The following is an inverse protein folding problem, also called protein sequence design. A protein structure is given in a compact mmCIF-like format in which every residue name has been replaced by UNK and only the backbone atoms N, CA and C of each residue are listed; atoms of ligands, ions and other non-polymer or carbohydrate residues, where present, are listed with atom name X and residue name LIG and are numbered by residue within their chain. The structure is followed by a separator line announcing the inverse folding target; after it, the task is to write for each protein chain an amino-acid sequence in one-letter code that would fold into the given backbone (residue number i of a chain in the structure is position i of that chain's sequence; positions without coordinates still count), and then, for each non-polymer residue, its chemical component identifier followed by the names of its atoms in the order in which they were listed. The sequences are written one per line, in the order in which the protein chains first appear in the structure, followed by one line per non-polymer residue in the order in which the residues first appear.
data_IF_542530670131
#
_entry.id   IF_542530670131
#
_cell.length_a   1.000
_cell.length_b   1.000
_cell.length_c   1.000
_cell.angle_alpha   90.00
_cell.angle_beta   90.00
_cell.angle_gamma   90.00
#
_symmetry.space_group_name_H-M   'P 1'
#
loop_
_entity.id
_entity.type
_entity.pdbx_description
1 polymer ?
#
# COMPACT_ATOMS: atom_id res chain seq x y z
N UNK A 1 23.23 -12.93 7.69
CA UNK A 1 23.07 -11.18 8.10
C UNK A 1 21.64 -10.71 8.66
N UNK A 2 21.19 -10.54 7.62
CA UNK A 2 19.66 -9.62 8.07
C UNK A 2 19.25 -10.23 8.98
N UNK A 3 19.07 -11.39 9.22
CA UNK A 3 18.56 -12.05 10.92
C UNK A 3 18.94 -11.50 11.92
N UNK A 4 20.54 -11.88 11.87
CA UNK A 4 21.26 -11.05 13.09
C UNK A 4 20.71 -9.76 13.55
N UNK A 5 20.79 -8.99 11.95
CA UNK A 5 20.75 -7.18 12.40
C UNK A 5 19.14 -7.26 12.60
N UNK A 6 18.31 -7.94 12.69
CA UNK A 6 16.81 -7.90 13.37
C UNK A 6 16.84 -8.04 14.28
N UNK A 7 17.75 -9.28 15.06
CA UNK A 7 17.89 -9.64 16.43
C UNK A 7 18.36 -8.59 17.21
N UNK A 8 19.40 -8.55 16.54
CA UNK A 8 19.98 -6.99 17.73
C UNK A 8 19.68 -5.79 17.37
N UNK A 9 18.70 -5.56 16.47
CA UNK A 9 17.06 -4.28 16.68
C UNK A 9 16.53 -4.35 17.77
N UNK A 10 15.93 -5.77 17.77
CA UNK A 10 15.14 -5.58 19.14
C UNK A 10 15.53 -5.83 20.37
N UNK A 11 16.53 -6.44 20.48
CA UNK A 11 17.50 -6.41 21.42
C UNK A 11 17.07 -5.26 22.48
N UNK A 12 18.15 -4.15 21.41
CA UNK A 12 18.37 -2.47 21.65
C UNK A 12 16.95 -2.02 21.96
N UNK A 13 15.72 -2.43 20.80
CA UNK A 13 14.94 -1.69 21.64
C UNK A 13 13.99 -1.93 22.79
N UNK A 14 14.38 -3.25 23.14
CA UNK A 14 14.13 -3.67 24.79
C UNK A 14 14.52 -2.87 25.83
N UNK A 15 15.91 -3.39 25.64
CA UNK A 15 16.60 -2.82 26.64
C UNK A 15 16.41 -0.81 26.81
N UNK A 16 16.21 -0.18 25.84
CA UNK A 16 16.02 1.16 25.51
C UNK A 16 14.24 1.61 26.44
N UNK A 17 13.64 0.51 26.32
CA UNK A 17 12.32 0.22 26.71
C UNK A 17 12.64 0.34 28.37
N UNK A 18 13.29 -0.94 28.71
CA UNK A 18 13.27 -1.13 29.99
C UNK A 18 14.19 0.48 31.15
N UNK A 19 15.18 0.66 30.10
CA UNK A 19 15.95 1.87 30.44
C UNK A 19 14.97 3.28 30.66
N UNK A 20 14.06 3.14 30.03
CA UNK A 20 13.47 4.33 29.67
C UNK A 20 12.09 4.26 31.12
N UNK A 21 11.54 3.04 30.91
CA UNK A 21 10.70 2.33 32.02
C UNK A 21 11.48 2.87 33.77
N UNK A 22 12.29 2.15 33.59
CA UNK A 22 13.39 2.17 34.86
C UNK A 22 13.16 3.82 35.54
N UNK A 23 13.81 4.41 34.63
CA UNK A 23 14.28 6.09 34.68
C UNK A 23 12.78 7.48 35.06
N UNK A 24 11.72 6.28 34.17
CA UNK A 24 10.48 7.38 34.60
C UNK A 24 9.80 6.58 35.92
N UNK A 25 9.89 5.44 36.20
CA UNK A 25 9.39 4.79 37.96
C UNK A 25 10.62 5.34 38.94
N UNK A 26 11.46 5.58 38.41
CA UNK A 26 12.65 5.94 39.36
C UNK A 26 11.98 7.47 39.64
N UNK A 27 11.97 8.54 38.51
CA UNK A 27 11.30 9.64 39.15
C UNK A 27 10.05 9.90 39.86
N UNK A 28 9.55 9.09 39.63
CA UNK A 28 7.79 9.06 39.94
C UNK A 28 7.66 8.59 41.05
N UNK A 29 7.87 7.35 41.33
CA UNK A 29 7.44 6.16 42.36
C UNK A 29 9.18 5.77 43.19
N UNK A 30 9.70 6.50 43.36
CA UNK A 30 11.57 5.83 43.80
C UNK A 30 12.04 4.50 43.14
N UNK A 31 12.47 3.30 44.13
CA UNK A 31 13.27 2.35 43.56
C UNK A 31 12.16 1.30 42.83
N UNK A 32 12.05 1.00 41.31
CA UNK A 32 11.58 -0.13 40.72
C UNK A 32 11.30 -1.77 41.28
N UNK A 33 10.04 -1.56 42.33
CA UNK A 33 10.17 -3.03 43.08
C UNK A 33 9.48 -4.28 41.80
N UNK A 34 9.42 -5.31 41.71
CA UNK A 34 9.26 -6.29 40.42
C UNK A 34 7.76 -6.11 40.25
N UNK A 35 6.61 -6.12 41.43
CA UNK A 35 5.29 -5.46 40.90
C UNK A 35 4.71 -4.88 39.74
N UNK A 36 5.94 -3.50 39.75
CA UNK A 36 5.64 -2.67 38.52
C UNK A 36 6.65 -3.31 37.01
N UNK A 37 6.61 -4.29 36.93
CA UNK A 37 7.60 -5.03 35.28
C UNK A 37 6.08 -5.63 35.46
N UNK A 38 5.41 -6.43 36.17
CA UNK A 38 4.33 -7.25 35.70
C UNK A 38 3.11 -6.00 35.26
N UNK A 39 2.91 -4.69 35.88
CA UNK A 39 2.11 -3.80 35.65
C UNK A 39 2.89 -3.46 34.10
N UNK A 40 3.37 -2.83 34.03
CA UNK A 40 4.40 -2.59 32.65
C UNK A 40 3.73 -3.97 31.82
N UNK A 41 4.05 -4.87 32.04
CA UNK A 41 3.77 -6.12 30.81
C UNK A 41 2.06 -5.71 30.65
N UNK A 42 1.23 -5.57 31.71
CA UNK A 42 0.13 -5.40 31.76
C UNK A 42 -0.59 -4.47 30.38
N UNK A 43 0.55 -3.44 31.08
CA UNK A 43 -0.06 -2.24 30.25
C UNK A 43 0.65 -2.28 28.66
N UNK A 44 1.60 -3.23 28.44
CA UNK A 44 2.21 -2.98 27.05
C UNK A 44 0.93 -3.57 26.13
N UNK A 45 0.65 -4.89 27.16
CA UNK A 45 -0.58 -5.69 26.51
C UNK A 45 -1.57 -5.03 26.07
N UNK A 46 -2.11 -4.26 27.05
CA UNK A 46 -3.32 -3.82 26.74
C UNK A 46 -3.26 -2.27 25.92
N UNK A 47 -1.97 -2.01 25.57
CA UNK A 47 -1.75 -0.36 24.72
C UNK A 47 -1.72 -1.72 23.25
N UNK A 48 -0.73 -2.46 23.16
CA UNK A 48 -0.84 -3.79 21.83
C UNK A 48 -1.97 -4.24 21.68
N UNK A 49 -2.95 -4.35 22.50
CA UNK A 49 -4.74 -4.80 21.85
C UNK A 49 -5.25 -4.10 21.92
N UNK A 50 -5.69 -2.91 22.50
CA UNK A 50 -6.30 -1.77 22.11
C UNK A 50 -6.05 -0.65 21.52
N UNK A 51 -4.60 -0.21 21.65
CA UNK A 51 -4.65 1.54 21.09
C UNK A 51 -4.31 1.22 19.36
N UNK A 52 -2.93 -0.23 19.55
CA UNK A 52 -2.50 -0.51 18.05
C UNK A 52 -3.87 -0.49 17.36
N UNK A 53 -4.60 -1.34 16.83
CA UNK A 53 -5.61 -1.39 16.14
C UNK A 53 -6.07 0.03 15.79
N UNK A 54 -6.53 0.65 17.07
CA UNK A 54 -7.45 2.21 16.67
C UNK A 54 -6.10 3.01 16.14
N UNK A 55 -5.21 3.30 16.65
CA UNK A 55 -3.67 3.87 15.62
C UNK A 55 -3.65 3.48 14.38
N UNK A 56 -4.04 2.39 13.68
CA UNK A 56 -3.88 1.72 12.66
C UNK A 56 -4.55 1.93 11.90
N UNK A 57 -6.42 2.05 12.14
CA UNK A 57 -7.03 2.10 11.39
C UNK A 57 -6.91 3.84 11.19
N UNK A 58 -6.54 5.15 11.69
CA UNK A 58 -6.35 6.16 11.50
C UNK A 58 -5.04 6.70 11.08
N UNK A 59 -3.98 5.94 10.94
CA UNK A 59 -2.86 5.81 9.99
C UNK A 59 -3.41 5.50 8.50
N UNK A 60 -4.42 4.29 8.61
CA UNK A 60 -4.55 4.32 7.20
C UNK A 60 -5.77 5.27 6.84
N UNK A 61 -6.70 5.77 7.67
CA UNK A 61 -7.70 6.45 7.18
C UNK A 61 -7.26 7.87 6.83
N UNK A 62 -5.65 8.52 7.53
CA UNK A 62 -5.08 9.49 7.10
C UNK A 62 -4.34 9.04 5.58
N UNK A 63 -3.55 8.13 5.48
CA UNK A 63 -3.07 7.44 4.41
C UNK A 63 -4.30 7.54 2.77
N UNK A 64 -5.33 7.07 3.53
CA UNK A 64 -6.52 7.12 2.27
C UNK A 64 -7.01 8.61 2.07
N UNK A 65 -7.41 9.55 2.92
CA UNK A 65 -7.73 10.85 2.49
C UNK A 65 -6.24 11.33 1.93
N UNK A 66 -4.92 11.59 2.62
CA UNK A 66 -3.61 11.95 1.55
C UNK A 66 -4.00 11.38 -0.07
N UNK A 67 -4.26 10.09 -0.31
CA UNK A 67 -4.39 9.44 -1.91
C UNK A 67 -5.57 10.10 -2.54
N UNK A 68 -6.65 10.31 -1.93
CA UNK A 68 -7.94 11.62 -2.37
C UNK A 68 -6.99 12.74 -2.89
N UNK A 69 -7.14 13.42 -1.87
CA UNK A 69 -6.70 14.88 -1.74
C UNK A 69 -5.44 14.99 -3.05
N UNK A 70 -4.16 14.43 -2.75
CA UNK A 70 -3.35 14.11 -4.19
C UNK A 70 -3.80 13.08 -5.11
N UNK A 71 -4.31 13.19 -5.91
CA UNK A 71 -4.89 11.97 -6.86
C UNK A 71 -3.66 11.81 -7.78
N UNK A 72 -3.06 11.27 -7.78
CA UNK A 72 -2.63 10.18 -8.87
C UNK A 72 -2.83 9.41 -9.97
N UNK A 73 -2.98 9.17 -11.02
CA UNK A 73 -3.53 8.41 -11.52
C UNK A 73 -2.56 7.42 -12.61
N UNK A 74 -2.38 6.35 -12.57
CA UNK A 74 -1.54 5.62 -12.88
C UNK A 74 -2.35 4.99 -14.62
N UNK A 75 -1.63 4.44 -15.87
CA UNK A 75 -1.96 4.40 -17.03
C UNK A 75 -1.04 3.33 -16.98
N UNK A 76 -1.68 1.89 -16.87
CA UNK A 76 -0.46 0.66 -17.67
C UNK A 76 -0.22 1.34 -19.03
N UNK A 77 1.22 1.06 -19.27
CA UNK A 77 1.76 1.05 -20.83
C UNK A 77 2.16 -0.21 -21.46
N UNK A 78 1.89 -1.38 -20.57
CA UNK A 78 1.59 -3.22 -21.24
C UNK A 78 2.76 -3.47 -20.56
N UNK A 79 3.96 -2.85 -19.92
CA UNK A 79 5.72 -3.55 -19.98
C UNK A 79 5.46 -3.98 -18.67
N UNK A 80 6.53 -4.19 -18.00
CA UNK A 80 7.07 -4.90 -17.04
C UNK A 80 8.00 -3.32 -16.26
N UNK A 81 9.31 -3.36 -17.20
CA UNK A 81 9.85 -2.86 -16.27
C UNK A 81 9.68 -1.28 -16.74
N UNK A 82 10.73 -1.90 -18.46
CA UNK A 82 10.87 -0.81 -19.42
C UNK A 82 10.10 -0.78 -20.69
N UNK A 83 9.42 -0.05 -20.91
CA UNK A 83 8.77 0.00 -22.28
C UNK A 83 9.78 -0.13 -23.80
N UNK A 84 10.86 0.29 -24.05
CA UNK A 84 11.88 0.34 -24.55
C UNK A 84 12.53 -1.00 -24.92
N UNK A 85 12.68 -1.67 -23.94
CA UNK A 85 13.52 -3.25 -23.74
C UNK A 85 12.67 -4.14 -24.07
N UNK A 86 11.63 -4.34 -23.63
CA UNK A 86 10.22 -5.36 -23.78
C UNK A 86 9.10 -5.50 -24.43
N UNK A 87 8.90 -6.64 -24.43
CA UNK A 87 7.83 -6.80 -25.54
C UNK A 87 6.26 -6.29 -24.81
N UNK A 88 5.86 -5.13 -25.23
CA UNK A 88 5.01 -4.77 -24.53
C UNK A 88 3.16 -5.95 -24.73
N UNK A 89 2.61 -5.72 -23.96
CA UNK A 89 1.24 -6.18 -24.01
C UNK A 89 0.34 -5.68 -25.46
N UNK A 90 0.61 -5.86 -26.91
CA UNK A 90 -0.22 -5.73 -28.03
C UNK A 90 -1.83 -5.75 -28.06
N UNK A 91 -1.93 -6.44 -27.85
CA UNK A 91 -3.24 -7.06 -27.54
C UNK A 91 -4.14 -6.21 -26.76
N UNK A 92 -4.56 -4.92 -27.16
CA UNK A 92 -5.73 -4.20 -26.50
C UNK A 92 -6.98 -5.17 -26.71
N UNK A 93 -7.78 -5.13 -25.61
CA UNK A 93 -8.84 -5.96 -25.45
C UNK A 93 -10.27 -4.85 -26.34
N UNK A 94 -9.54 -3.32 -26.70
CA UNK A 94 -10.57 -2.44 -27.37
C UNK A 94 -9.40 -1.36 -28.00
N UNK A 95 -10.47 -1.02 -29.30
CA UNK A 95 -9.95 0.00 -30.34
C UNK A 95 -9.32 1.37 -29.02
N UNK A 96 -9.40 1.53 -27.62
CA UNK A 96 -8.57 2.49 -26.87
C UNK A 96 -7.18 2.00 -26.21
N UNK A 97 -6.47 2.74 -27.00
CA UNK A 97 -4.57 2.83 -26.89
C UNK A 97 -4.94 3.59 -25.45
N UNK A 98 -3.81 3.18 -24.26
CA UNK A 98 -3.12 3.52 -23.36
C UNK A 98 -2.88 5.30 -23.35
N UNK A 99 -2.57 5.80 -24.40
CA UNK A 99 -2.16 6.90 -24.96
C UNK A 99 -4.00 7.63 -24.96
N UNK A 100 -4.75 7.04 -25.99
CA UNK A 100 -5.64 7.48 -25.88
C UNK A 100 -6.66 8.03 -24.37
N UNK A 101 -6.43 7.75 -23.73
CA UNK A 101 -6.70 7.14 -22.07
C UNK A 101 -6.24 8.38 -21.28
N UNK A 102 -4.59 8.62 -21.48
CA UNK A 102 -3.85 9.84 -21.29
C UNK A 102 -4.60 10.83 -21.64
N UNK A 103 -4.59 10.68 -22.91
CA UNK A 103 -5.22 12.14 -23.60
C UNK A 103 -6.68 12.49 -23.04
N UNK A 104 -7.83 11.63 -23.14
CA UNK A 104 -8.94 11.58 -22.96
C UNK A 104 -8.91 12.36 -20.96
N UNK A 105 -8.40 11.60 -20.06
CA UNK A 105 -7.90 11.80 -18.77
C UNK A 105 -7.48 13.15 -18.53
N UNK A 106 -6.90 13.58 -19.60
CA UNK A 106 -5.87 15.05 -19.17
C UNK A 106 -6.75 16.10 -19.61
N UNK A 107 -7.51 15.82 -20.78
CA UNK A 107 -8.88 16.78 -20.84
C UNK A 107 -9.97 16.90 -20.34
N UNK A 108 -10.03 16.14 -19.70
CA UNK A 108 -11.52 15.60 -18.71
C UNK A 108 -11.23 15.93 -17.33
N UNK A 109 -9.76 15.71 -16.61
CA UNK A 109 -9.89 16.27 -15.02
C UNK A 109 -9.70 17.58 -14.84
N UNK A 110 -9.91 17.82 -13.88
CA UNK A 110 -9.46 18.96 -13.29
C UNK A 110 -8.19 19.41 -13.23
N UNK A 111 -7.29 20.45 -13.41
CA UNK A 111 -5.74 20.82 -12.78
C UNK A 111 -5.58 20.48 -11.72
N UNK A 112 -4.55 20.10 -11.12
CA UNK A 112 -4.40 19.34 -10.38
C UNK A 112 -3.72 17.54 -10.06
N UNK A 113 -4.76 16.81 -10.49
CA UNK A 113 -4.74 15.35 -10.83
C UNK A 113 -3.56 15.21 -12.08
N UNK A 114 -2.48 14.29 -11.28
CA UNK A 114 -1.06 13.77 -11.73
C UNK A 114 -1.38 12.69 -12.74
N UNK A 115 -1.19 12.59 -13.79
CA UNK A 115 -1.70 11.72 -14.66
C UNK A 115 -0.48 10.92 -15.47
N UNK A 116 0.09 10.02 -15.03
CA UNK A 116 1.13 8.85 -15.68
C UNK A 116 1.63 7.56 -16.12
N UNK A 117 1.49 7.86 -17.09
CA UNK A 117 1.95 6.53 -17.61
C UNK A 117 2.89 5.49 -17.22
N UNK A 118 2.75 4.03 -16.80
CA UNK A 118 3.49 3.55 -15.84
C UNK A 118 3.90 1.97 -16.14
N UNK A 119 4.61 1.26 -16.17
CA UNK A 119 4.94 -0.32 -15.94
C UNK A 119 4.26 -0.98 -14.57
N UNK A 120 4.00 -1.95 -15.19
CA UNK A 120 3.53 -2.89 -13.60
C UNK A 120 4.69 -3.19 -13.00
N UNK A 121 5.99 -2.97 -12.81
CA UNK A 121 6.94 -2.77 -11.45
C UNK A 121 6.81 -1.40 -11.10
N UNK A 122 6.15 -0.42 -11.57
CA UNK A 122 5.58 0.98 -10.74
C UNK A 122 4.45 0.96 -10.00
N UNK A 123 4.02 -0.08 -9.95
CA UNK A 123 2.33 0.24 -9.18
C UNK A 123 3.05 -0.04 -7.57
N UNK A 124 2.60 1.42 -6.97
CA UNK A 124 2.87 1.48 -6.01
C UNK A 124 1.27 2.31 -5.16
N UNK A 125 1.83 2.37 -3.53
CA UNK A 125 0.68 3.38 -3.28
C UNK A 125 0.43 4.81 -3.56
N UNK A 126 1.54 5.39 -3.87
CA UNK A 126 1.32 6.89 -4.53
C UNK A 126 0.10 7.22 -5.51
N UNK A 127 -0.16 5.98 -6.25
CA UNK A 127 -1.81 6.20 -6.87
C UNK A 127 -2.57 5.62 -6.17
N UNK A 128 -3.77 6.56 -6.63
CA UNK A 128 -4.73 6.53 -5.98
C UNK A 128 -5.73 5.77 -6.92
N UNK A 129 -5.82 5.60 -7.68
CA UNK A 129 -6.30 5.22 -9.21
C UNK A 129 -5.58 4.29 -9.88
N UNK A 130 -5.47 2.88 -10.60
CA UNK A 130 -4.63 2.44 -11.42
C UNK A 130 -5.40 2.27 -13.12
N UNK A 131 -5.41 2.40 -14.20
CA UNK A 131 -6.01 1.72 -15.03
C UNK A 131 -5.42 0.67 -16.27
N UNK A 132 -6.38 -0.08 -16.02
CA UNK A 132 -5.58 -1.13 -16.89
C UNK A 132 -6.33 -1.16 -18.52
N UNK A 133 -5.73 -0.28 -19.56
CA UNK A 133 -6.18 -0.58 -20.90
C UNK A 133 -6.12 -1.76 -21.28
N UNK A 134 -5.59 -2.85 -21.17
CA UNK A 134 -5.56 -4.22 -21.36
C UNK A 134 -6.64 -4.88 -21.29
N UNK A 135 -7.90 -4.60 -20.61
CA UNK A 135 -8.49 -5.21 -20.26
C UNK A 135 -7.97 -6.34 -18.72
N UNK A 136 -8.53 -8.17 -19.02
CA UNK A 136 -8.20 -9.17 -18.38
C UNK A 136 -6.57 -9.02 -18.32
N UNK A 137 -5.70 -8.75 -19.16
CA UNK A 137 -4.21 -8.76 -19.88
C UNK A 137 -3.73 -8.18 -19.27
N UNK A 138 -2.39 -8.42 -18.43
CA UNK A 138 -1.77 -7.64 -18.32
C UNK A 138 -0.13 -8.27 -18.11
N UNK A 139 1.31 -8.03 -18.32
CA UNK A 139 2.30 -8.65 -18.04
C UNK A 139 2.65 -9.35 -16.80
N UNK A 140 2.87 -10.18 -16.99
CA UNK A 140 3.48 -11.20 -15.15
C UNK A 140 4.92 -11.34 -15.49
N UNK A 141 5.46 -10.53 -14.26
CA UNK A 141 6.79 -10.69 -13.58
C UNK A 141 6.92 -11.96 -13.95
N UNK A 142 6.54 -12.99 -13.48
CA UNK A 142 6.60 -14.59 -12.92
C UNK A 142 5.43 -14.60 -12.96
N UNK A 143 5.55 -16.38 -13.84
CA UNK A 143 3.86 -17.03 -14.68
C UNK A 143 3.47 -17.64 -13.18
N UNK A 144 4.71 -18.33 -12.78
CA UNK A 144 4.77 -19.32 -11.33
C UNK A 144 4.45 -18.94 -9.98
N UNK A 145 4.86 -17.55 -9.72
CA UNK A 145 4.38 -16.78 -8.35
C UNK A 145 3.55 -15.66 -8.75
N UNK A 146 3.23 -15.41 -10.07
CA UNK A 146 1.70 -14.58 -10.30
C UNK A 146 2.29 -13.35 -9.45
N UNK A 147 3.21 -12.72 -9.35
CA UNK A 147 4.16 -11.43 -8.46
C UNK A 147 3.47 -9.98 -8.96
N UNK A 148 2.83 -10.14 -9.81
CA UNK A 148 2.28 -8.47 -10.61
C UNK A 148 0.82 -8.61 -9.70
N UNK A 149 0.26 -9.89 -10.12
CA UNK A 149 -1.36 -9.98 -9.44
C UNK A 149 -0.96 -10.19 -7.88
N UNK A 150 0.09 -10.27 -7.05
CA UNK A 150 0.28 -10.05 -5.54
C UNK A 150 0.37 -8.49 -5.67
N UNK A 151 0.79 -7.39 -6.73
CA UNK A 151 1.21 -6.51 -6.07
C UNK A 151 -0.21 -5.37 -6.28
N UNK A 152 -0.94 -6.20 -7.42
CA UNK A 152 -1.97 -5.32 -7.65
C UNK A 152 -3.11 -5.32 -6.44
N UNK A 153 -3.43 -6.86 -5.89
CA UNK A 153 -4.17 -7.39 -4.63
C UNK A 153 -3.58 -6.51 -3.83
N UNK A 154 -2.27 -6.36 -3.39
CA UNK A 154 -1.62 -5.62 -2.59
C UNK A 154 -2.10 -3.65 -2.38
N UNK A 155 -1.68 -3.30 -3.50
CA UNK A 155 -2.09 -2.11 -4.12
C UNK A 155 -3.83 -1.91 -4.08
N UNK A 156 -4.91 -2.75 -4.20
CA UNK A 156 -6.01 -2.80 -3.39
C UNK A 156 -6.43 -2.90 -2.06
N UNK A 157 -5.61 -4.14 -1.68
CA UNK A 157 -5.61 -4.19 -0.25
C UNK A 157 -5.60 -2.85 0.76
N UNK A 158 -4.63 -1.84 0.11
CA UNK A 158 -4.10 -0.80 0.91
C UNK A 158 -4.94 0.22 0.21
N UNK A 159 -5.97 -0.18 -0.61
CA UNK A 159 -7.32 1.43 -0.66
C UNK A 159 -6.89 1.93 -2.10
N UNK A 160 -6.29 1.30 -3.02
CA UNK A 160 -5.73 1.83 -3.93
C UNK A 160 -7.29 1.43 -5.18
N UNK A 161 -7.91 1.97 -5.77
CA UNK A 161 -8.92 1.81 -6.94
C UNK A 161 -7.88 1.21 -8.26
N UNK A 162 -8.33 -0.32 -8.70
CA UNK A 162 -7.82 -0.52 -9.80
C UNK A 162 -8.71 -1.06 -10.86
N UNK A 163 -9.00 0.05 -11.85
CA UNK A 163 -9.74 -0.32 -13.04
C UNK A 163 -9.49 -0.99 -14.38
N UNK A 164 -10.52 -1.91 -14.48
CA UNK A 164 -10.01 -2.87 -15.62
C UNK A 164 -11.02 -1.90 -16.87
N UNK A 165 -10.90 -2.40 -18.15
CA UNK A 165 -11.28 -1.53 -19.38
C UNK A 165 -12.75 -2.17 -19.19
N UNK A 166 -13.94 -3.02 -18.45
CA UNK A 166 -14.97 -3.30 -18.71
C UNK A 166 -15.26 -2.79 -17.19
N UNK A 167 -16.37 -1.81 -17.76
CA UNK A 167 -17.26 -1.46 -17.24
C UNK A 167 -18.01 -1.75 -15.86
N UNK A 168 -17.80 -2.94 -15.63
CA UNK A 168 -18.43 -3.75 -14.61
C UNK A 168 -17.43 -4.38 -13.25
N UNK A 169 -16.33 -4.25 -13.31
CA UNK A 169 -15.29 -4.11 -12.27
C UNK A 169 -14.43 -2.72 -11.24
N UNK A 170 -14.68 -2.52 -10.83
CA UNK A 170 -14.36 -1.43 -9.64
C UNK A 170 -13.38 -2.47 -8.75
N UNK A 171 -12.79 -2.74 -8.63
CA UNK A 171 -11.70 -3.38 -7.58
C UNK A 171 -11.41 -2.09 -6.58
N UNK A 172 -12.36 -2.20 -5.03
CA UNK A 172 -11.97 -1.44 -4.38
C UNK A 172 -12.07 -2.32 -3.02
N UNK A 173 -10.91 -2.07 -2.00
CA UNK A 173 -10.83 -2.35 -1.03
C UNK A 173 -11.67 -2.69 0.00
N UNK A 174 -12.83 -1.74 -0.21
CA UNK A 174 -14.49 -2.12 0.42
C UNK A 174 -15.22 -3.16 0.46
N UNK A 175 -14.86 -4.11 -0.29
CA UNK A 175 -15.85 -5.08 -1.18
C UNK A 175 -15.60 -6.48 -0.95
N UNK A 176 -14.37 -6.68 -1.28
CA UNK A 176 -13.52 -7.83 -1.42
C UNK A 176 -14.21 -9.07 -2.04
N UNK A 177 -15.30 -8.11 -2.84
CA UNK A 177 -15.80 -9.14 -3.24
C UNK A 177 -16.54 -8.14 -5.16
N UNK A 178 -16.36 -8.48 -5.96
CA UNK A 178 -16.82 -7.93 -7.53
C UNK A 178 -18.25 -7.22 -7.06
N UNK A 179 -17.86 -5.78 -6.80
CA UNK A 179 -19.01 -5.16 -6.98
C UNK A 179 -19.56 -4.68 -8.27
N UNK A 180 -20.31 -5.02 -9.04
CA UNK A 180 -20.94 -5.07 -10.32
C UNK A 180 -21.81 -3.57 -10.51
N UNK A 181 -21.40 -2.62 -10.50
CA UNK A 181 -21.67 -1.40 -11.09
C UNK A 181 -23.12 -1.17 -12.21
#
# INVERSE_FOLDING_TARGET
MKKILDDLSISLIITLVILGFNSFIGSFLGTPKWYHYIFALIVLFLVKWLILPWVWKEIKAIKNWARKKFSKIGILNGSIFDPAKEFRCQKAWTNVTASMWNSELKRNLKTGTKIQMISTSQIDDSFSLIINPFGDIYPEKNTKSHETFDEIKNFIKQGGHFCLYWWRFLFSSRYNTFTRI
#
